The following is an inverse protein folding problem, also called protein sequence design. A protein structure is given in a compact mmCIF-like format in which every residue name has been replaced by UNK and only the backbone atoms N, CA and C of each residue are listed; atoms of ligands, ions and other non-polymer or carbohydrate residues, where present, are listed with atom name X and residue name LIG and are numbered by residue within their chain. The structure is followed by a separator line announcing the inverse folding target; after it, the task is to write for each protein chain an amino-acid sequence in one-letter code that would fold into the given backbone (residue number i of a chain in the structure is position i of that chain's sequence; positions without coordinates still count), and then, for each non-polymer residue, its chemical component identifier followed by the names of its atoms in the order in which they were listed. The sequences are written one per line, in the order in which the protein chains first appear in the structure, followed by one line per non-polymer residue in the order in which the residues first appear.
data_IF_829241645797
#
_entry.id   IF_829241645797
#
_cell.length_a   1.000
_cell.length_b   1.000
_cell.length_c   1.000
_cell.angle_alpha   90.00
_cell.angle_beta   90.00
_cell.angle_gamma   90.00
#
_symmetry.space_group_name_H-M   'P 1'
#
loop_
_entity.id
_entity.type
_entity.pdbx_description
1 polymer ?
#
# COMPACT_ATOMS: atom_id res chain seq x y z
N UNK A 1 -10.57 -17.64 -25.91
CA UNK A 1 -11.13 -17.79 -24.02
C UNK A 1 -12.52 -17.46 -23.84
N UNK A 2 -13.54 -18.23 -23.12
CA UNK A 2 -14.78 -17.79 -23.19
C UNK A 2 -15.00 -17.21 -21.92
N UNK A 3 -15.98 -15.66 -22.23
CA UNK A 3 -16.23 -14.76 -20.99
C UNK A 3 -17.27 -15.89 -20.20
N UNK A 4 -17.07 -15.77 -18.94
CA UNK A 4 -18.04 -16.95 -18.07
C UNK A 4 -19.35 -16.22 -18.03
N UNK A 5 -19.08 -15.08 -17.59
CA UNK A 5 -20.56 -13.94 -18.05
C UNK A 5 -21.72 -13.80 -19.27
N UNK A 6 -20.49 -13.82 -20.02
CA UNK A 6 -21.53 -13.92 -21.55
C UNK A 6 -21.30 -15.07 -22.47
N UNK A 7 -20.85 -15.98 -22.28
CA UNK A 7 -20.97 -17.07 -22.81
C UNK A 7 -20.21 -16.70 -24.41
N UNK A 8 -19.82 -15.36 -24.80
CA UNK A 8 -18.82 -15.57 -25.86
C UNK A 8 -17.39 -15.50 -25.72
N UNK A 9 -16.16 -16.13 -27.00
CA UNK A 9 -15.17 -15.82 -27.14
C UNK A 9 -14.87 -14.35 -27.23
N UNK A 10 -13.97 -14.07 -26.60
CA UNK A 10 -13.57 -12.87 -25.99
C UNK A 10 -12.26 -12.59 -25.06
N UNK A 11 -12.02 -11.52 -25.24
CA UNK A 11 -10.40 -11.00 -24.58
C UNK A 11 -11.18 -10.42 -23.49
N UNK A 12 -10.98 -11.35 -22.29
CA UNK A 12 -11.87 -10.13 -21.10
C UNK A 12 -11.43 -9.22 -20.17
N UNK A 13 -12.22 -8.31 -19.25
CA UNK A 13 -11.75 -7.39 -19.10
C UNK A 13 -10.24 -7.47 -17.87
N UNK A 14 -10.70 -8.66 -17.61
CA UNK A 14 -9.01 -8.95 -16.80
C UNK A 14 -8.19 -8.85 -17.63
N UNK A 15 -8.31 -9.95 -18.99
CA UNK A 15 -7.13 -9.78 -19.70
C UNK A 15 -6.70 -8.49 -20.22
N UNK A 16 -7.33 -7.40 -20.36
CA UNK A 16 -7.10 -5.88 -20.91
C UNK A 16 -6.69 -5.40 -19.43
N UNK A 17 -6.94 -5.31 -18.69
CA UNK A 17 -6.22 -4.11 -17.50
C UNK A 17 -4.90 -4.97 -16.76
N UNK A 18 -4.58 -6.14 -17.44
CA UNK A 18 -3.52 -6.97 -16.87
C UNK A 18 -2.46 -6.95 -17.94
N UNK A 19 -2.58 -7.06 -19.09
CA UNK A 19 -1.62 -6.72 -20.63
C UNK A 19 -1.98 -5.75 -21.31
N UNK A 20 -3.07 -4.96 -21.32
CA UNK A 20 -3.39 -4.17 -22.61
C UNK A 20 -2.98 -3.20 -22.86
N UNK A 21 -2.34 -2.30 -23.48
CA UNK A 21 -2.55 -1.14 -23.98
C UNK A 21 -3.17 0.12 -23.46
N UNK A 22 -2.50 1.34 -23.30
CA UNK A 22 -3.21 2.35 -22.31
C UNK A 22 -4.35 2.50 -23.19
N UNK A 23 -4.19 2.61 -24.32
CA UNK A 23 -5.49 3.19 -25.54
C UNK A 23 -6.36 2.15 -24.85
N UNK A 24 -5.99 0.72 -25.49
CA UNK A 24 -7.05 -0.43 -24.87
C UNK A 24 -7.86 -0.30 -23.32
N UNK A 25 -7.21 0.05 -22.23
CA UNK A 25 -8.01 0.24 -21.31
C UNK A 25 -8.88 1.49 -21.24
N UNK A 26 -8.13 2.30 -21.96
CA UNK A 26 -9.05 3.65 -21.96
C UNK A 26 -9.84 3.48 -22.81
N UNK A 27 -10.10 2.59 -23.71
CA UNK A 27 -11.17 2.51 -24.91
C UNK A 27 -12.46 1.95 -23.97
N UNK A 28 -11.92 1.14 -23.33
CA UNK A 28 -13.15 -0.28 -22.85
C UNK A 28 -13.89 0.70 -20.76
N UNK A 29 -12.97 1.27 -20.45
CA UNK A 29 -12.66 1.86 -18.98
C UNK A 29 -11.83 3.33 -19.08
N UNK A 30 -13.00 3.97 -19.68
CA UNK A 30 -12.31 5.38 -19.05
C UNK A 30 -12.20 6.09 -17.92
N UNK A 31 -13.07 5.66 -17.20
CA UNK A 31 -12.53 6.43 -15.43
C UNK A 31 -11.55 5.44 -15.14
N UNK A 32 -10.19 4.44 -15.70
CA UNK A 32 -9.59 3.49 -15.41
C UNK A 32 -8.28 4.71 -14.93
N UNK A 33 -8.24 5.19 -13.29
CA UNK A 33 -7.45 5.74 -12.79
C UNK A 33 -6.79 5.11 -11.76
N UNK A 34 -5.55 5.30 -11.19
CA UNK A 34 -5.27 5.36 -9.53
C UNK A 34 -4.52 6.63 -9.35
N UNK A 35 -4.48 7.59 -8.65
CA UNK A 35 -3.42 8.80 -8.40
C UNK A 35 -3.12 8.19 -7.07
N UNK A 36 -1.12 8.48 -7.55
CA UNK A 36 -0.62 8.10 -6.45
C UNK A 36 0.13 9.77 -5.81
N UNK A 37 -0.49 10.26 -4.44
CA UNK A 37 0.07 11.33 -3.65
C UNK A 37 0.84 11.15 -2.47
N UNK A 38 1.67 12.10 -2.70
CA UNK A 38 2.34 12.69 -1.46
C UNK A 38 2.33 14.05 -1.18
N UNK A 39 1.62 14.24 0.15
CA UNK A 39 1.46 15.64 0.72
C UNK A 39 2.04 15.50 2.23
N UNK A 40 2.72 16.56 2.43
CA UNK A 40 3.45 16.63 4.06
C UNK A 40 3.59 17.83 4.02
N UNK A 41 3.90 18.46 3.18
CA UNK A 41 4.37 20.23 3.29
C UNK A 41 2.90 20.80 2.51
N UNK A 42 2.55 20.31 1.88
CA UNK A 42 1.60 21.03 1.08
C UNK A 42 -0.31 20.10 1.05
N UNK A 43 -0.99 20.79 2.26
CA UNK A 43 -2.34 19.64 2.60
C UNK A 43 -3.26 20.14 1.32
N UNK A 44 -3.27 21.07 1.07
CA UNK A 44 -4.21 21.67 0.02
C UNK A 44 -4.05 20.67 -1.49
N UNK A 45 -3.14 20.74 -1.72
CA UNK A 45 -2.65 20.39 -2.70
C UNK A 45 -2.01 19.07 -2.70
N UNK A 46 -0.82 18.80 -3.26
CA UNK A 46 0.24 17.59 -2.79
C UNK A 46 2.22 18.19 -3.54
N UNK A 47 2.66 17.57 -2.68
CA UNK A 47 3.80 17.78 -2.84
C UNK A 47 4.46 17.31 -4.24
N UNK A 48 3.94 15.64 -4.30
CA UNK A 48 4.20 15.30 -5.36
C UNK A 48 2.86 14.38 -5.76
N UNK A 49 2.75 14.46 -7.18
CA UNK A 49 1.22 13.26 -7.57
C UNK A 49 2.21 12.39 -9.32
N UNK A 50 1.64 11.32 -9.13
CA UNK A 50 1.43 10.28 -10.67
C UNK A 50 -0.07 9.88 -10.86
N UNK A 51 -0.49 10.12 -11.73
CA UNK A 51 -1.87 9.63 -12.46
C UNK A 51 -1.18 8.47 -12.85
N UNK A 52 -1.54 7.50 -12.62
CA UNK A 52 -1.28 6.21 -13.59
C UNK A 52 -2.06 5.49 -14.18
N UNK A 53 -2.34 5.38 -15.51
CA UNK A 53 -3.58 5.08 -16.01
C UNK A 53 -3.39 3.85 -17.23
N UNK A 54 -2.44 2.74 -16.77
CA UNK A 54 -1.40 1.89 -17.51
C UNK A 54 -1.95 0.34 -17.29
N UNK A 55 -1.38 -0.83 -17.20
CA UNK A 55 -2.09 -2.10 -17.17
C UNK A 55 -1.73 -2.58 -15.48
N UNK A 56 -2.05 -3.34 -15.14
CA UNK A 56 -1.92 -3.77 -13.65
C UNK A 56 -1.07 -3.89 -13.38
N UNK A 57 0.27 -4.85 -14.10
CA UNK A 57 1.35 -5.18 -13.90
C UNK A 57 2.52 -3.82 -13.68
N UNK A 58 2.41 -2.64 -14.75
CA UNK A 58 3.09 -1.59 -14.95
C UNK A 58 2.71 -0.69 -13.49
N UNK A 59 1.23 -0.48 -13.42
CA UNK A 59 0.73 -0.22 -12.46
C UNK A 59 1.21 -0.26 -11.23
N UNK A 60 1.20 -1.41 -10.86
CA UNK A 60 2.20 -2.04 -9.70
C UNK A 60 3.06 -1.31 -9.22
N UNK A 61 4.47 -1.67 -10.46
CA UNK A 61 5.90 -1.09 -10.04
C UNK A 61 5.50 0.18 -10.19
N UNK A 62 5.04 1.31 -10.32
CA UNK A 62 4.74 2.82 -10.35
C UNK A 62 4.68 2.87 -8.85
N UNK A 63 3.42 2.21 -8.35
CA UNK A 63 3.37 2.25 -7.14
C UNK A 63 3.76 1.75 -5.95
N UNK A 64 4.56 0.74 -6.61
CA UNK A 64 5.71 0.42 -5.38
C UNK A 64 6.95 1.66 -5.50
N UNK A 65 7.59 2.25 -6.83
CA UNK A 65 8.24 3.18 -6.66
C UNK A 65 8.04 4.56 -6.36
N UNK A 66 6.79 5.07 -6.48
CA UNK A 66 6.44 6.06 -5.57
C UNK A 66 6.40 5.51 -4.30
N UNK A 67 6.12 4.55 -4.02
CA UNK A 67 6.07 4.35 -2.06
C UNK A 67 7.59 4.31 -1.81
N UNK A 68 8.37 3.78 -2.86
CA UNK A 68 9.82 3.86 -2.47
C UNK A 68 10.58 5.17 -2.30
N UNK A 69 10.14 5.61 -3.00
CA UNK A 69 10.71 7.09 -3.12
C UNK A 69 10.41 8.03 -2.40
N UNK A 70 9.24 8.05 -1.37
CA UNK A 70 8.76 8.85 -0.51
C UNK A 70 8.55 8.36 1.03
N UNK A 71 8.78 6.88 1.19
CA UNK A 71 9.12 6.29 2.74
C UNK A 71 10.43 5.85 2.80
N UNK A 72 10.96 5.80 4.28
CA UNK A 72 12.02 5.65 4.24
C UNK A 72 12.34 3.84 4.01
N UNK A 73 13.31 3.12 4.12
CA UNK A 73 13.47 1.94 4.16
C UNK A 73 14.03 1.54 5.96
N UNK A 74 12.77 0.74 6.32
CA UNK A 74 13.53 0.02 7.74
C UNK A 74 13.57 -1.51 7.23
N UNK A 75 14.95 -1.87 7.92
CA UNK A 75 15.45 -3.05 7.64
C UNK A 75 15.05 -3.97 8.74
N UNK A 76 14.57 -4.91 8.69
CA UNK A 76 14.00 -6.20 10.35
C UNK A 76 14.99 -7.23 9.87
N UNK A 77 15.12 -7.89 10.85
CA UNK A 77 15.53 -9.37 10.78
C UNK A 77 14.25 -9.95 10.94
N UNK A 78 14.46 -10.82 9.76
CA UNK A 78 13.28 -11.96 10.21
C UNK A 78 14.06 -13.51 10.13
N UNK A 79 14.28 -14.22 11.24
CA UNK A 79 14.94 -15.17 11.12
C UNK A 79 16.92 -15.07 11.10
N UNK A 80 17.27 -15.58 10.16
CA UNK A 80 18.40 -14.85 9.39
C UNK A 80 19.05 -13.82 8.32
N UNK A 81 17.67 -13.63 7.64
CA UNK A 81 17.21 -12.70 6.89
C UNK A 81 16.96 -11.28 7.34
N UNK A 82 17.97 -9.93 6.69
CA UNK A 82 17.06 -8.97 6.70
C UNK A 82 16.33 -8.61 5.35
N UNK A 83 15.07 -8.05 5.81
CA UNK A 83 14.17 -7.95 4.92
C UNK A 83 13.50 -6.06 5.32
N UNK A 84 13.20 -5.88 3.99
CA UNK A 84 12.47 -4.53 4.61
C UNK A 84 11.10 -4.60 4.59
N UNK A 85 10.69 -3.85 5.47
CA UNK A 85 9.27 -3.70 6.20
C UNK A 85 8.67 -2.88 5.14
N UNK A 86 9.12 -1.46 4.82
CA UNK A 86 8.35 -0.98 4.19
C UNK A 86 8.06 -1.30 2.75
N UNK A 87 8.65 -2.32 1.94
CA UNK A 87 8.54 -3.12 0.68
C UNK A 87 7.78 -4.49 1.00
N UNK A 88 7.44 -4.73 2.33
CA UNK A 88 7.10 -5.70 2.49
C UNK A 88 5.02 -5.35 3.04
N UNK A 89 5.11 -3.85 3.33
CA UNK A 89 3.66 -3.45 3.44
C UNK A 89 3.12 -2.99 2.71
N UNK A 90 4.36 -2.25 0.93
CA UNK A 90 4.31 -1.83 -0.14
C UNK A 90 3.52 -2.23 -1.22
N UNK A 91 3.94 -3.78 -1.09
CA UNK A 91 3.80 -4.97 -2.00
C UNK A 91 2.70 -5.39 -1.52
N UNK A 92 2.06 -5.81 -0.28
CA UNK A 92 0.30 -5.96 0.41
C UNK A 92 -0.08 -5.09 -0.23
N UNK A 93 -0.20 -3.60 0.27
CA UNK A 93 -1.21 -2.13 -0.16
C UNK A 93 -1.65 -2.20 -1.45
N UNK A 94 -0.42 -2.09 -2.16
CA UNK A 94 -0.58 -2.28 -3.44
C UNK A 94 -0.97 -3.54 -4.29
N UNK A 95 -0.91 -4.60 -3.75
CA UNK A 95 -1.60 -6.01 -4.80
C UNK A 95 -2.82 -5.86 -4.00
N UNK A 96 -3.74 -5.37 -2.99
CA UNK A 96 -4.51 -4.84 -2.24
C UNK A 96 -5.43 -4.12 -3.55
N UNK A 97 -5.15 -3.01 -3.07
CA UNK A 97 -5.60 -1.98 -4.18
C UNK A 97 -5.92 -2.45 -5.51
N UNK A 98 -5.18 -2.98 -6.36
CA UNK A 98 -4.91 -3.61 -7.82
C UNK A 98 -5.99 -4.76 -8.18
N UNK A 99 -6.12 -5.95 -7.18
CA UNK A 99 -6.46 -6.93 -7.10
C UNK A 99 -8.30 -7.01 -6.40
N UNK A 100 -8.34 -6.10 -5.45
CA UNK A 100 -9.57 -6.03 -4.72
C UNK A 100 -10.63 -5.12 -5.33
N UNK A 101 -10.39 -4.30 -6.17
CA UNK A 101 -11.10 -2.75 -6.48
C UNK A 101 -12.21 -3.51 -7.80
N UNK A 102 -13.35 -3.30 -7.29
CA UNK A 102 -14.40 -3.27 -8.23
C UNK A 102 -14.14 -1.62 -9.75
N UNK A 103 -13.54 -2.44 -10.57
CA UNK A 103 -13.66 -1.74 -11.52
C UNK A 103 -14.76 -1.58 -12.59
N UNK A 104 -15.71 -1.69 -12.39
CA UNK A 104 -16.89 -1.17 -12.88
C UNK A 104 -17.67 0.46 -12.18
N UNK A 105 -17.04 0.63 -11.21
CA UNK A 105 -17.10 1.82 -10.28
C UNK A 105 -16.27 3.10 -11.01
N UNK A 106 -16.64 3.92 -10.87
CA UNK A 106 -15.79 5.25 -11.51
C UNK A 106 -15.00 6.05 -10.12
N UNK A 107 -15.04 5.35 -9.11
CA UNK A 107 -14.01 5.96 -8.33
C UNK A 107 -12.67 5.88 -8.63
N UNK A 108 -11.96 7.11 -8.52
CA UNK A 108 -10.90 6.71 -8.63
C UNK A 108 -10.26 6.32 -7.55
N UNK A 109 -9.65 5.21 -7.97
CA UNK A 109 -8.53 4.82 -6.68
C UNK A 109 -7.34 5.47 -6.16
N UNK A 110 -7.22 5.72 -4.67
CA UNK A 110 -5.79 6.61 -4.24
C UNK A 110 -4.63 5.74 -3.63
N UNK A 111 -3.73 5.88 -3.96
CA UNK A 111 -2.42 5.97 -2.90
C UNK A 111 -2.15 7.20 -2.70
N UNK A 112 -2.07 7.07 -1.27
CA UNK A 112 -1.87 8.34 -0.72
C UNK A 112 -0.31 8.06 0.78
N UNK A 113 0.44 9.05 0.83
CA UNK A 113 1.22 9.43 1.45
C UNK A 113 1.90 10.29 2.22
N UNK A 114 0.85 10.95 3.71
CA UNK A 114 1.04 11.93 4.27
C UNK A 114 1.90 12.26 5.46
N UNK A 115 1.95 13.25 6.28
CA UNK A 115 2.80 13.17 7.57
C UNK A 115 3.11 11.98 8.18
N UNK A 116 2.20 11.19 8.72
CA UNK A 116 1.81 10.17 9.76
C UNK A 116 1.01 8.91 9.15
N UNK A 117 0.90 9.05 8.52
CA UNK A 117 -0.24 7.77 7.17
C UNK A 117 0.29 7.72 6.43
N UNK A 118 -0.16 7.03 5.61
CA UNK A 118 0.19 5.92 4.06
C UNK A 118 -1.32 5.00 4.00
N UNK A 119 -2.49 5.51 3.33
CA UNK A 119 -3.01 4.62 3.35
C UNK A 119 -3.66 5.02 1.63
N UNK A 120 -4.63 3.73 1.13
CA UNK A 120 -5.32 3.57 0.18
C UNK A 120 -6.76 3.34 -0.11
N UNK A 121 -7.08 3.89 -1.09
CA UNK A 121 -8.46 3.85 -1.25
C UNK A 121 -8.87 3.30 -2.71
N UNK A 122 -10.25 2.52 -2.80
CA UNK A 122 -10.45 1.73 -4.20
C UNK A 122 -12.07 1.41 -3.94
N UNK A 123 -12.80 1.42 -5.00
CA UNK A 123 -13.99 1.59 -4.62
C UNK A 123 -14.11 -0.03 -4.92
N UNK A 124 -15.24 -0.50 -3.90
CA UNK A 124 -15.35 -2.23 -3.41
C UNK A 124 -17.10 -2.73 -3.84
N UNK A 125 -16.71 -3.57 -3.74
CA UNK A 125 -18.17 -4.53 -3.39
C UNK A 125 -17.93 -5.10 -2.00
N UNK A 126 -18.69 -4.37 -1.01
CA UNK A 126 -18.55 -5.10 0.21
C UNK A 126 -19.42 -6.12 0.65
N UNK A 127 -18.54 -6.64 1.75
CA UNK A 127 -19.31 -8.40 2.03
C UNK A 127 -19.70 -8.13 3.62
N UNK A 128 -19.67 -6.93 4.08
CA UNK A 128 -19.60 -6.63 5.24
C UNK A 128 -19.50 -4.95 5.73
N UNK A 129 -19.86 -4.63 6.88
CA UNK A 129 -19.48 -2.91 6.87
C UNK A 129 -18.89 -2.67 8.00
N UNK A 130 -17.78 -1.88 8.15
CA UNK A 130 -16.74 -1.10 9.24
C UNK A 130 -15.67 -1.91 8.92
N UNK A 131 -15.03 -1.90 10.27
CA UNK A 131 -13.53 -2.39 10.42
C UNK A 131 -13.19 -3.58 9.93
N UNK A 132 -12.32 -4.12 9.72
CA UNK A 132 -12.35 -5.80 9.44
C UNK A 132 -11.32 -6.05 10.53
N UNK A 133 -11.41 -7.28 11.08
CA UNK A 133 -11.25 -7.76 12.32
C UNK A 133 -10.32 -9.12 11.56
N UNK A 134 -8.84 -9.18 12.27
CA UNK A 134 -7.75 -10.09 11.96
C UNK A 134 -8.36 -11.71 11.99
N UNK A 135 -9.21 -11.53 13.16
CA UNK A 135 -9.54 -12.78 14.11
C UNK A 135 -10.65 -13.66 13.18
N UNK A 136 -11.62 -12.27 12.51
CA UNK A 136 -12.77 -12.85 12.27
C UNK A 136 -13.13 -12.55 10.54
N UNK A 137 -11.49 -11.98 9.80
CA UNK A 137 -11.76 -12.27 8.63
C UNK A 137 -11.26 -13.12 7.64
N UNK A 138 -12.63 -13.52 6.88
CA UNK A 138 -12.81 -14.52 5.62
C UNK A 138 -12.03 -14.23 4.21
N UNK A 139 -10.99 -14.89 4.03
CA UNK A 139 -10.57 -13.72 2.47
C UNK A 139 -11.42 -14.23 1.37
N UNK A 140 -11.84 -13.04 0.46
CA UNK A 140 -12.66 -13.55 -0.63
C UNK A 140 -12.11 -12.68 -1.75
N UNK A 141 -11.36 -13.46 -2.92
CA UNK A 141 -10.91 -12.94 -4.07
C UNK A 141 -12.02 -11.68 -5.42
N UNK A 142 -11.94 -10.94 -4.80
CA UNK A 142 -12.42 -9.94 -5.73
C UNK A 142 -12.48 -9.81 -7.29
N UNK A 143 -11.65 -10.39 -7.39
CA UNK A 143 -11.25 -10.01 -8.75
C UNK A 143 -10.38 -11.61 -9.07
N UNK A 144 -10.83 -12.76 -8.93
CA UNK A 144 -10.08 -14.21 -8.93
C UNK A 144 -9.34 -14.22 -10.37
N UNK A 145 -9.15 -14.26 -11.59
CA UNK A 145 -8.34 -14.11 -12.46
C UNK A 145 -6.85 -12.99 -12.28
N UNK A 146 -7.14 -11.70 -11.65
CA UNK A 146 -6.14 -10.96 -11.49
C UNK A 146 -5.74 -11.41 -10.19
N UNK A 147 -6.23 -11.73 -9.16
CA UNK A 147 -5.35 -11.77 -8.13
C UNK A 147 -4.58 -13.79 -8.23
N UNK A 148 -5.11 -14.44 -9.31
CA UNK A 148 -3.91 -15.73 -9.89
C UNK A 148 -3.41 -15.18 -10.85
N UNK A 149 -2.85 -14.23 -11.31
CA UNK A 149 -2.19 -14.03 -12.11
C UNK A 149 -1.27 -13.26 -11.23
N UNK A 150 -1.03 -12.15 -9.94
CA UNK A 150 -0.12 -11.69 -9.10
C UNK A 150 -0.02 -12.76 -8.50
N UNK A 151 -0.32 -14.04 -7.98
CA UNK A 151 0.54 -14.75 -7.34
C UNK A 151 1.36 -15.21 -7.81
N UNK A 152 1.14 -15.87 -8.95
CA UNK A 152 1.72 -16.27 -9.87
C UNK A 152 3.28 -15.67 -10.47
N UNK A 153 2.98 -14.58 -10.83
CA UNK A 153 4.11 -13.51 -10.86
C UNK A 153 4.75 -13.02 -9.54
N UNK A 154 4.55 -13.34 -8.34
CA UNK A 154 5.46 -12.91 -7.14
C UNK A 154 4.58 -11.48 -6.67
N UNK A 155 3.27 -11.36 -7.43
CA UNK A 155 3.45 -9.77 -6.38
C UNK A 155 2.48 -9.84 -5.72
N UNK A 156 1.22 -11.19 -4.83
CA UNK A 156 0.66 -11.30 -4.10
C UNK A 156 1.10 -12.60 -3.52
N UNK A 157 0.78 -13.04 -2.34
CA UNK A 157 1.04 -13.76 -1.33
C UNK A 157 -0.43 -15.13 -1.52
N UNK A 158 -0.24 -16.03 -1.11
CA UNK A 158 -1.26 -16.97 -1.12
C UNK A 158 -2.47 -16.06 -0.21
N UNK A 159 -4.04 -16.61 -0.94
CA UNK A 159 -5.18 -15.97 0.15
C UNK A 159 -4.87 -15.96 1.69
N UNK A 160 -5.41 -14.86 2.13
CA UNK A 160 -5.68 -14.73 4.01
C UNK A 160 -4.45 -14.43 4.59
N UNK A 161 -3.25 -13.96 3.66
CA UNK A 161 -2.26 -13.80 4.60
C UNK A 161 -2.12 -12.21 4.31
N UNK A 162 -2.87 -11.77 3.56
CA UNK A 162 -2.63 -10.13 3.14
C UNK A 162 -2.50 -9.26 4.69
N UNK A 163 -3.56 -9.51 5.30
CA UNK A 163 -3.98 -8.33 6.92
C UNK A 163 -2.52 -8.96 7.48
N UNK A 164 -2.87 -10.24 8.12
CA UNK A 164 -1.44 -10.48 9.02
C UNK A 164 -0.48 -9.94 8.44
N UNK A 165 0.10 -9.92 7.03
CA UNK A 165 1.31 -9.29 7.33
C UNK A 165 1.34 -8.04 7.03
N UNK A 166 0.56 -7.36 6.28
CA UNK A 166 0.63 -5.96 6.58
C UNK A 166 0.31 -5.71 7.99
N UNK A 167 -0.54 -5.90 8.71
CA UNK A 167 -0.65 -5.67 10.45
C UNK A 167 1.28 -6.43 11.18
N UNK A 168 1.64 -7.32 10.67
CA UNK A 168 3.51 -8.28 11.39
C UNK A 168 4.01 -6.72 10.67
N UNK A 169 4.18 -6.65 9.38
CA UNK A 169 5.06 -5.42 8.96
C UNK A 169 4.78 -4.17 9.40
N UNK A 170 3.70 -3.54 9.55
CA UNK A 170 3.42 -2.40 9.97
C UNK A 170 3.85 -2.27 11.87
N UNK A 171 3.75 -3.14 12.39
CA UNK A 171 4.52 -3.34 13.91
C UNK A 171 5.80 -3.31 14.27
N UNK A 172 6.66 -3.77 13.48
CA UNK A 172 8.09 -3.52 12.65
C UNK A 172 8.41 -2.49 12.24
N UNK A 173 7.70 -1.95 11.55
CA UNK A 173 7.90 -0.46 10.52
C UNK A 173 7.89 0.95 11.59
N UNK A 174 6.84 0.73 12.12
CA UNK A 174 6.44 2.10 13.18
C UNK A 174 5.66 1.75 14.42
N UNK A 175 6.00 0.27 14.61
CA UNK A 175 5.20 0.23 16.01
C UNK A 175 3.80 0.20 15.94
N UNK A 176 3.00 1.06 14.89
CA UNK A 176 1.46 0.99 15.13
C UNK A 176 1.06 0.18 14.82
N UNK A 177 -0.51 -0.03 14.31
CA UNK A 177 -1.78 -1.28 13.99
C UNK A 177 -2.72 -0.78 12.86
N UNK A 178 -2.21 -1.32 11.70
CA UNK A 178 -3.18 -0.93 10.70
C UNK A 178 -4.90 -0.97 11.10
N UNK A 179 -5.27 -0.07 9.84
CA UNK A 179 -6.87 -0.07 10.01
C UNK A 179 -7.72 -0.48 8.43
N UNK A 180 -8.28 -1.38 8.44
CA UNK A 180 -9.50 -1.93 7.37
C UNK A 180 -10.67 -1.69 7.68
N UNK A 181 -11.08 -0.72 6.84
CA UNK A 181 -12.25 -0.28 6.79
C UNK A 181 -12.67 -0.95 5.19
N UNK A 182 -14.18 -1.72 5.44
CA UNK A 182 -14.84 -2.69 4.49
C UNK A 182 -15.93 -1.48 4.50
N UNK A 183 -16.10 -0.94 3.71
CA UNK A 183 -17.62 -0.24 3.22
C UNK A 183 -17.51 0.31 1.26
N UNK A 184 -18.54 1.07 1.16
CA UNK A 184 -18.72 1.21 -0.50
C UNK A 184 -16.87 1.49 -1.07
N UNK A 185 -16.22 2.13 -0.32
CA UNK A 185 -14.88 2.61 -0.48
C UNK A 185 -14.04 1.63 0.64
N UNK A 186 -12.74 0.88 0.20
CA UNK A 186 -12.53 -0.04 0.93
C UNK A 186 -11.08 0.81 0.94
N UNK A 187 -10.95 0.92 2.47
CA UNK A 187 -9.57 1.78 2.84
C UNK A 187 -8.53 1.24 3.69
N UNK A 188 -7.64 0.75 3.35
CA UNK A 188 -6.32 0.54 4.35
C UNK A 188 -5.28 1.98 4.37
N UNK A 189 -5.41 1.32 6.18
CA UNK A 189 -4.72 3.04 6.49
C UNK A 189 -3.26 2.41 7.71
N UNK A 190 -2.22 2.75 7.20
CA UNK A 190 -0.85 2.28 7.90
C UNK A 190 -0.20 3.64 8.60
N UNK A 191 -0.24 3.45 9.90
CA UNK A 191 0.46 4.26 10.24
C UNK A 191 1.78 4.32 9.91
N UNK A 192 2.37 5.82 9.93
CA UNK A 192 3.78 5.68 9.57
C UNK A 192 4.61 6.37 10.52
N UNK A 193 6.06 6.64 10.87
CA UNK A 193 6.87 7.83 11.32
C UNK A 193 6.76 8.97 10.81
N UNK A 194 6.97 9.83 11.39
CA UNK A 194 7.01 11.04 10.72
C UNK A 194 8.05 11.23 9.30
N UNK A 195 7.30 11.27 8.43
CA UNK A 195 8.08 11.02 6.79
C UNK A 195 9.14 12.54 6.78
N UNK A 196 8.82 13.57 7.44
CA UNK A 196 9.27 15.01 7.33
C UNK A 196 10.70 15.23 8.04
N UNK A 197 10.75 14.13 9.28
CA UNK A 197 11.67 13.81 9.99
C UNK A 197 12.65 12.61 9.19
N UNK A 198 12.35 12.35 8.14
CA UNK A 198 12.90 10.86 7.45
C UNK A 198 13.82 11.19 6.36
N UNK A 199 13.72 12.58 5.78
CA UNK A 199 14.76 13.45 4.55
C UNK A 199 15.41 13.93 4.91
N UNK A 200 15.81 14.16 6.33
CA UNK A 200 16.69 14.54 6.79
C UNK A 200 17.81 13.15 7.42
N UNK A 201 18.94 13.51 6.76
CA UNK A 201 19.62 11.74 7.19
C UNK A 201 20.30 11.73 8.15
N UNK A 202 21.10 10.57 8.77
CA UNK A 202 21.34 10.91 10.39
C UNK A 202 22.71 11.69 10.48
N UNK A 203 22.05 12.86 11.07
CA UNK A 203 22.89 13.60 11.77
C UNK A 203 22.39 15.16 11.87
N UNK A 204 22.34 14.44 13.53
CA UNK A 204 21.71 15.10 14.68
C UNK A 204 21.14 14.78 16.17
N UNK A 205 20.67 14.11 16.17
CA UNK A 205 20.16 13.61 17.42
C UNK A 205 21.23 11.90 18.33
N UNK A 206 22.38 12.58 18.09
CA UNK A 206 23.46 11.58 18.95
C UNK A 206 24.23 13.04 19.72
N UNK A 207 23.46 14.07 19.71
CA UNK A 207 24.41 15.09 20.88
C UNK A 207 23.10 15.22 22.27
N UNK A 208 22.15 14.86 22.51
CA UNK A 208 21.20 15.06 23.14
C UNK A 208 21.47 14.04 24.89
N UNK A 209 22.01 12.78 23.88
CA UNK A 209 21.80 11.97 25.12
C UNK A 209 23.20 11.91 25.87
N UNK A 210 24.48 12.62 25.39
CA UNK A 210 25.53 12.48 26.28
C UNK A 210 26.04 14.04 27.16
N UNK A 211 24.87 15.20 27.23
CA UNK A 211 24.92 16.10 27.87
C UNK A 211 24.19 15.79 29.12
N UNK A 212 23.26 14.76 29.71
CA UNK A 212 22.79 14.15 30.64
C UNK A 212 23.51 13.12 32.04
N UNK A 213 24.54 12.57 31.13
CA UNK A 213 25.54 11.37 32.17
C UNK A 213 26.78 12.05 32.39
N UNK A 214 27.54 13.48 32.25
CA UNK A 214 28.77 13.72 32.68
C UNK A 214 27.99 14.79 33.83
N UNK A 215 26.95 15.37 33.91
CA UNK A 215 26.25 16.56 35.17
C UNK A 215 25.72 15.37 36.27
N UNK A 216 25.69 14.14 36.21
CA UNK A 216 25.51 13.14 38.01
C UNK A 216 26.57 12.81 38.26
N UNK A 217 28.17 13.13 37.99
CA UNK A 217 29.18 12.40 38.57
C UNK A 217 29.89 13.85 39.36
N UNK A 218 29.50 15.27 39.57
CA UNK A 218 30.41 15.72 39.96
C UNK A 218 29.55 16.63 41.49
N UNK A 219 29.03 16.26 41.90
CA UNK A 219 27.67 16.32 42.87
C UNK A 219 28.10 15.45 44.74
N UNK A 220 28.96 14.76 44.14
CA UNK A 220 29.02 13.63 44.98
C UNK A 220 30.43 13.57 45.77
N UNK A 221 31.44 14.95 46.09
CA UNK A 221 32.76 14.99 46.83
C UNK A 221 32.43 16.24 47.06
N UNK A 222 32.20 16.38 48.82
CA UNK A 222 32.38 17.49 49.93
C UNK A 222 31.97 16.88 51.49
#
# INVERSE_FOLDING_TARGET
MIDPDTGREGITLAAILLFGKDSTIMSVLPQYKTDAIYRVKNMDRYDDREVIITNLIDSFRKLMDFGKKHLNDVFVTEGDQSISARDKILREVVSNILAHRDYSNAYSAKFVIEQSVMYTENSNLPHGHGELQLNKFEAFPKNPPISKVFRKIGYADELGSGMRNTNKYTKLYSGGTPSFIEDDIFRISIPIDNVANLKVGPGVDQISRKEKNETSFETKRL
#
